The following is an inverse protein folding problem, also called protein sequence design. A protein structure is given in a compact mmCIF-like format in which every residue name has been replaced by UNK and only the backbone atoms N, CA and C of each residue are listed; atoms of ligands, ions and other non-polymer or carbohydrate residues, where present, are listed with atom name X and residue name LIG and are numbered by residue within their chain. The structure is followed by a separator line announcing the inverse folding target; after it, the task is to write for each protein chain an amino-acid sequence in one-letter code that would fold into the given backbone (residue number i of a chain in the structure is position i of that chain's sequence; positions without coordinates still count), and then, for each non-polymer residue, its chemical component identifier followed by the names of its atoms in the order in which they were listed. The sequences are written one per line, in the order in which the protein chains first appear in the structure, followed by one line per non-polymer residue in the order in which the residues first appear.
data_IF_775194002449
#
_entry.id   IF_775194002449
#
_cell.length_a   1.000
_cell.length_b   1.000
_cell.length_c   1.000
_cell.angle_alpha   90.00
_cell.angle_beta   90.00
_cell.angle_gamma   90.00
#
_symmetry.space_group_name_H-M   'P 1'
#
loop_
_entity.id
_entity.type
_entity.pdbx_description
1 polymer ?
#
# COMPACT_ATOMS: atom_id res chain seq x y z
N UNK A 1 -50.90 -28.08 -15.71
CA UNK A 1 -50.75 -27.83 -14.46
C UNK A 1 -49.22 -27.19 -14.83
N UNK A 2 -48.99 -25.53 -15.19
CA UNK A 2 -47.85 -25.34 -15.18
C UNK A 2 -46.91 -25.04 -14.05
N UNK A 3 -46.27 -24.92 -13.27
CA UNK A 3 -45.37 -24.44 -12.20
C UNK A 3 -44.57 -23.62 -12.77
N UNK A 4 -44.48 -22.05 -12.26
CA UNK A 4 -43.30 -21.46 -12.95
C UNK A 4 -42.88 -20.82 -11.53
N UNK A 5 -41.87 -21.31 -11.65
CA UNK A 5 -40.92 -20.97 -10.76
C UNK A 5 -40.20 -19.79 -10.49
N UNK A 6 -40.38 -19.02 -9.57
CA UNK A 6 -40.17 -17.39 -9.77
C UNK A 6 -38.46 -17.75 -9.03
N UNK A 7 -38.22 -17.43 -9.89
CA UNK A 7 -35.91 -17.10 -9.73
C UNK A 7 -36.10 -15.41 -9.34
N UNK A 8 -36.92 -14.73 -8.81
CA UNK A 8 -36.69 -13.50 -8.50
C UNK A 8 -35.84 -12.93 -6.82
N UNK A 9 -35.48 -13.84 -6.28
CA UNK A 9 -35.03 -13.83 -4.95
C UNK A 9 -33.48 -13.41 -5.13
N UNK A 10 -32.53 -14.32 -5.91
CA UNK A 10 -31.39 -14.72 -5.85
C UNK A 10 -30.45 -13.18 -7.01
N UNK A 11 -31.37 -12.81 -7.54
CA UNK A 11 -30.73 -11.43 -8.53
C UNK A 11 -30.33 -10.38 -7.57
N UNK A 12 -31.62 -9.95 -6.98
CA UNK A 12 -31.37 -8.86 -6.24
C UNK A 12 -30.83 -8.53 -4.56
N UNK A 13 -30.35 -10.23 -3.93
CA UNK A 13 -29.67 -10.36 -3.23
C UNK A 13 -27.83 -10.16 -3.69
N UNK A 14 -27.91 -10.54 -4.98
CA UNK A 14 -26.36 -10.42 -5.32
C UNK A 14 -26.08 -8.92 -5.85
N UNK A 15 -27.21 -7.99 -6.35
CA UNK A 15 -27.22 -6.92 -6.28
C UNK A 15 -26.96 -5.71 -5.36
N UNK A 16 -27.17 -6.35 -4.32
CA UNK A 16 -27.24 -5.66 -2.82
C UNK A 16 -26.21 -5.72 -2.27
N UNK A 17 -25.66 -6.42 -2.00
CA UNK A 17 -24.37 -7.29 -1.74
C UNK A 17 -23.19 -6.46 -2.81
N UNK A 18 -23.63 -6.55 -3.96
CA UNK A 18 -22.18 -5.50 -5.05
C UNK A 18 -22.40 -4.49 -4.37
N UNK A 19 -23.47 -3.58 -3.99
CA UNK A 19 -23.42 -2.38 -3.59
C UNK A 19 -22.92 -1.94 -2.08
N UNK A 20 -23.15 -2.66 -1.30
CA UNK A 20 -22.74 -3.07 0.01
C UNK A 20 -21.13 -2.74 0.33
N UNK A 21 -20.99 -3.97 -0.48
CA UNK A 21 -18.78 -3.92 -0.61
C UNK A 21 -18.52 -2.92 -1.44
N UNK A 22 -19.21 -2.09 -2.29
CA UNK A 22 -18.59 -1.01 -2.82
C UNK A 22 -18.46 0.36 -2.07
N UNK A 23 -19.47 0.45 -0.92
CA UNK A 23 -19.78 1.82 0.22
C UNK A 23 -18.87 1.49 0.47
N UNK A 24 -18.39 0.15 1.54
CA UNK A 24 -17.25 0.17 2.37
C UNK A 24 -15.97 0.37 1.89
N UNK A 25 -15.54 -0.28 0.57
CA UNK A 25 -14.56 0.22 -0.22
C UNK A 25 -14.19 1.19 -0.78
N UNK A 26 -14.57 2.17 -1.07
CA UNK A 26 -14.38 3.74 -1.65
C UNK A 26 -14.48 4.27 -0.15
N UNK A 27 -14.33 4.14 0.95
CA UNK A 27 -14.00 5.12 2.28
C UNK A 27 -12.75 4.73 2.66
N UNK A 28 -11.84 3.94 2.09
CA UNK A 28 -10.74 3.70 3.37
C UNK A 28 -10.34 2.22 3.04
N UNK A 29 -9.76 1.69 2.21
CA UNK A 29 -8.57 0.94 2.15
C UNK A 29 -7.18 0.60 1.82
N UNK A 30 -6.62 1.83 1.40
CA UNK A 30 -5.21 2.07 1.65
C UNK A 30 -4.53 1.72 2.98
N UNK A 31 -3.91 0.85 3.23
CA UNK A 31 -3.21 0.43 4.31
C UNK A 31 -2.21 1.55 4.27
N UNK A 32 -1.49 2.02 5.05
CA UNK A 32 -0.23 2.46 4.78
C UNK A 32 0.82 1.68 4.36
N UNK A 33 1.94 1.29 3.76
CA UNK A 33 2.81 1.10 2.97
C UNK A 33 3.60 1.02 4.08
N UNK A 34 4.87 0.44 3.66
CA UNK A 34 6.50 0.45 4.57
C UNK A 34 6.61 1.74 4.46
N UNK A 35 6.85 2.47 3.63
CA UNK A 35 6.94 3.93 3.56
C UNK A 35 6.43 4.61 4.22
N UNK A 36 5.05 4.48 4.60
CA UNK A 36 4.11 5.46 5.49
C UNK A 36 3.00 6.28 3.78
N UNK A 37 3.06 5.80 2.48
CA UNK A 37 1.97 6.44 2.10
C UNK A 37 0.87 5.53 1.75
N UNK A 38 -0.26 5.96 1.62
CA UNK A 38 -1.58 5.09 1.16
C UNK A 38 -1.65 3.80 -0.11
N UNK A 39 -1.59 2.87 0.28
CA UNK A 39 -0.54 1.65 -0.25
C UNK A 39 -1.32 0.23 -0.02
N UNK A 40 -0.63 -0.61 -0.48
CA UNK A 40 -0.69 -2.12 -0.12
C UNK A 40 0.80 -2.20 0.34
N UNK A 41 1.50 -3.52 0.60
CA UNK A 41 2.43 -3.48 1.53
C UNK A 41 3.79 -2.07 1.08
N UNK A 42 4.17 -2.45 -0.18
CA UNK A 42 4.68 -1.57 -0.76
C UNK A 42 4.79 -0.65 -1.64
N UNK A 43 3.68 -0.81 -3.10
CA UNK A 43 3.36 -0.45 -3.76
C UNK A 43 1.96 0.81 -3.08
N UNK A 44 2.37 2.18 -3.64
CA UNK A 44 0.90 3.03 -3.50
C UNK A 44 0.14 2.91 -4.37
N UNK A 45 -1.44 2.99 -4.26
CA UNK A 45 -2.66 3.04 -4.64
C UNK A 45 -3.27 4.59 -5.04
N UNK A 46 -3.68 4.79 -5.68
CA UNK A 46 -4.76 6.19 -6.57
C UNK A 46 -5.59 6.72 -5.17
N UNK A 47 -5.90 5.27 -4.34
CA UNK A 47 -6.70 6.22 -2.90
C UNK A 47 -5.67 6.76 -1.90
N UNK A 48 -6.55 7.71 -1.25
CA UNK A 48 -5.89 8.59 -0.26
C UNK A 48 -6.49 7.93 1.02
N UNK A 49 -5.41 8.02 2.07
CA UNK A 49 -5.41 6.85 3.52
C UNK A 49 -6.36 8.11 4.01
N UNK A 50 -7.25 6.92 5.13
CA UNK A 50 -7.92 7.81 6.23
C UNK A 50 -9.44 7.67 5.94
N UNK A 51 -10.10 7.87 6.84
CA UNK A 51 -11.78 7.76 6.79
C UNK A 51 -12.01 8.77 7.07
N UNK A 52 -13.42 9.42 6.49
CA UNK A 52 -14.41 10.19 6.70
C UNK A 52 -14.31 10.33 8.45
N UNK A 53 -14.70 11.69 8.95
CA UNK A 53 -15.15 12.11 10.19
C UNK A 53 -16.59 11.20 10.47
N UNK A 54 -17.69 11.22 9.66
CA UNK A 54 -19.28 10.65 9.73
C UNK A 54 -19.21 9.58 9.26
N UNK A 55 -17.84 8.50 8.83
CA UNK A 55 -18.25 6.99 9.09
C UNK A 55 -17.83 6.68 10.06
N UNK A 56 -18.49 6.84 11.21
CA UNK A 56 -18.56 5.97 12.62
C UNK A 56 -19.06 4.67 12.54
N UNK A 57 -19.56 4.02 11.18
CA UNK A 57 -19.76 2.25 11.47
C UNK A 57 -20.51 1.74 11.89
N UNK A 58 -21.45 2.51 12.44
CA UNK A 58 -22.68 1.51 13.05
C UNK A 58 -24.17 2.17 13.17
N UNK A 59 -24.56 2.73 12.36
CA UNK A 59 -25.53 3.39 12.22
C UNK A 59 -26.57 2.62 11.12
N UNK A 60 -27.53 1.87 12.18
CA UNK A 60 -28.50 1.19 11.21
C UNK A 60 -29.49 2.49 10.29
N UNK A 61 -29.38 2.65 9.17
CA UNK A 61 -29.56 3.81 8.30
C UNK A 61 -31.11 3.89 8.73
N UNK A 62 -31.95 3.66 9.88
CA UNK A 62 -33.43 4.17 10.34
C UNK A 62 -33.51 5.66 11.12
N UNK A 63 -32.49 5.99 11.62
CA UNK A 63 -32.63 7.06 12.70
C UNK A 63 -31.54 7.67 12.25
N UNK A 64 -32.28 8.54 11.77
CA UNK A 64 -31.65 10.45 11.68
C UNK A 64 -30.98 10.85 13.08
N UNK A 65 -30.33 10.13 13.53
CA UNK A 65 -29.99 10.78 14.76
C UNK A 65 -28.19 11.27 14.78
N UNK A 66 -28.14 12.80 14.75
CA UNK A 66 -26.80 13.17 14.74
C UNK A 66 -25.96 13.01 13.91
N UNK A 67 -26.08 13.53 12.25
CA UNK A 67 -24.90 14.42 11.60
C UNK A 67 -23.93 14.86 12.81
N UNK A 68 -22.96 14.33 13.27
CA UNK A 68 -22.07 15.20 14.24
C UNK A 68 -21.05 15.85 13.01
N UNK A 69 -21.69 17.20 13.07
CA UNK A 69 -21.07 18.72 12.14
C UNK A 69 -19.38 18.71 13.00
N UNK A 70 -18.75 17.44 12.94
CA UNK A 70 -17.75 17.66 12.94
C UNK A 70 -17.12 19.11 11.94
N UNK A 71 -16.40 19.76 12.36
CA UNK A 71 -15.85 21.22 11.48
C UNK A 71 -14.60 20.49 10.67
N UNK A 72 -14.41 19.49 11.08
CA UNK A 72 -13.44 18.70 9.77
C UNK A 72 -13.58 18.14 8.97
N UNK A 73 -15.31 17.91 9.06
CA UNK A 73 -15.62 16.84 8.19
C UNK A 73 -15.62 17.66 6.39
N UNK A 74 -15.25 16.80 5.90
CA UNK A 74 -14.65 17.06 4.49
C UNK A 74 -13.47 18.15 4.40
N UNK A 75 -12.72 18.25 5.02
CA UNK A 75 -11.32 19.06 5.29
C UNK A 75 -10.34 17.97 5.47
N UNK A 76 -10.52 17.31 6.49
CA UNK A 76 -9.38 16.54 7.13
C UNK A 76 -9.97 14.91 7.05
N UNK A 77 -9.09 14.16 6.34
CA UNK A 77 -9.44 12.62 7.13
C UNK A 77 -9.52 12.29 8.44
N UNK A 78 -9.85 11.52 9.04
CA UNK A 78 -8.96 10.55 10.04
C UNK A 78 -7.65 10.28 10.21
N UNK A 79 -7.07 10.43 10.94
CA UNK A 79 -5.61 9.79 11.23
C UNK A 79 -5.52 7.99 10.88
N UNK A 80 -4.75 7.94 10.17
CA UNK A 80 -4.05 6.12 9.89
C UNK A 80 -3.07 6.20 10.16
N UNK A 81 -2.83 5.33 11.06
CA UNK A 81 -2.02 4.88 11.81
C UNK A 81 -1.25 2.88 10.90
N UNK A 82 -0.05 3.08 11.08
CA UNK A 82 0.02 1.57 10.18
C UNK A 82 1.67 1.36 10.95
N UNK A 83 1.41 -0.01 11.44
CA UNK A 83 2.70 -0.77 11.88
C UNK A 83 2.76 -1.83 10.97
N UNK A 84 4.47 -2.31 10.41
CA UNK A 84 4.78 -3.56 9.98
C UNK A 84 5.78 -3.95 10.43
N UNK A 85 5.96 -5.60 10.12
CA UNK A 85 7.15 -6.55 10.33
C UNK A 85 7.56 -7.15 9.60
N UNK A 86 8.86 -7.16 8.74
CA UNK A 86 9.02 -7.82 7.65
C UNK A 86 10.19 -8.53 8.31
N UNK A 87 9.97 -10.17 8.41
CA UNK A 87 11.18 -11.40 8.37
C UNK A 87 11.83 -11.79 7.05
N UNK A 88 12.42 -10.95 6.64
CA UNK A 88 13.55 -12.31 5.90
C UNK A 88 14.21 -12.78 5.97
N UNK A 89 13.83 -14.05 6.69
CA UNK A 89 14.33 -15.27 7.43
C UNK A 89 16.09 -15.37 6.84
N UNK A 90 15.30 -15.97 5.88
CA UNK A 90 16.71 -16.75 4.64
C UNK A 90 18.03 -15.74 4.37
N UNK A 91 17.97 -14.46 4.26
CA UNK A 91 19.19 -13.15 4.69
C UNK A 91 19.01 -12.86 5.76
N UNK A 92 18.33 -13.34 6.89
CA UNK A 92 18.28 -12.65 8.22
C UNK A 92 18.36 -11.80 8.70
N UNK A 93 16.80 -10.53 7.99
CA UNK A 93 16.77 -9.23 8.18
C UNK A 93 15.40 -9.04 8.63
N UNK A 94 15.42 -8.70 9.77
CA UNK A 94 14.27 -8.31 10.71
C UNK A 94 14.27 -6.50 10.39
N UNK A 95 12.83 -6.09 9.76
CA UNK A 95 12.15 -4.87 9.63
C UNK A 95 11.29 -5.04 9.88
N UNK A 96 11.22 -3.60 10.93
CA UNK A 96 9.87 -3.13 11.77
C UNK A 96 9.25 -1.70 11.04
N UNK A 97 8.44 -1.14 10.82
CA UNK A 97 8.08 0.23 10.25
C UNK A 97 7.30 0.76 10.71
N UNK A 98 6.52 2.05 11.11
CA UNK A 98 5.71 2.62 12.03
C UNK A 98 5.37 3.93 11.23
N UNK A 99 4.07 4.03 10.96
CA UNK A 99 3.94 5.48 9.44
C UNK A 99 1.97 5.78 10.02
N UNK A 100 2.06 6.86 9.65
CA UNK A 100 0.75 7.88 9.99
C UNK A 100 0.54 8.31 8.46
N UNK A 101 -0.84 8.36 8.42
CA UNK A 101 -0.96 9.15 7.15
C UNK A 101 -2.31 10.13 7.44
N UNK A 102 -2.51 11.36 6.97
CA UNK A 102 -3.73 12.57 6.85
C UNK A 102 -3.87 12.86 5.42
N UNK A 103 -5.69 12.73 5.07
CA UNK A 103 -5.78 13.49 4.52
C UNK A 103 -6.59 14.19 4.07
N UNK A 104 -6.34 15.66 3.12
CA UNK A 104 -6.96 16.77 3.17
C UNK A 104 -7.97 16.99 1.64
N UNK A 105 -9.06 17.45 2.16
CA UNK A 105 -10.17 17.75 0.87
C UNK A 105 -10.25 16.44 0.33
N UNK A 106 -10.22 14.86 0.87
CA UNK A 106 -10.27 14.15 0.30
C UNK A 106 -9.19 13.57 -1.39
N UNK A 107 -8.32 14.77 -1.46
CA UNK A 107 -7.30 14.71 -2.62
C UNK A 107 -5.64 14.43 -1.84
N UNK A 108 -5.91 15.46 -1.22
CA UNK A 108 -3.95 15.95 -0.59
C UNK A 108 -4.13 14.44 0.56
N UNK A 109 -2.83 13.66 0.31
CA UNK A 109 -2.69 12.75 1.49
C UNK A 109 -1.15 13.30 1.83
N UNK A 110 -1.04 13.31 3.03
CA UNK A 110 0.50 14.17 3.84
C UNK A 110 0.72 12.27 4.51
N UNK A 111 1.75 11.98 4.94
CA UNK A 111 2.73 10.85 5.12
C UNK A 111 3.77 10.70 5.46
N UNK A 112 4.02 10.06 6.59
CA UNK A 112 5.30 9.91 6.92
C UNK A 112 5.79 8.53 7.77
N UNK A 113 6.87 8.03 7.77
CA UNK A 113 7.13 6.80 8.21
C UNK A 113 8.32 6.87 8.56
N UNK A 114 8.66 6.09 9.73
CA UNK A 114 9.78 5.56 10.50
C UNK A 114 10.29 3.75 10.27
N UNK A 115 11.40 3.16 9.49
CA UNK A 115 11.82 2.32 9.65
C UNK A 115 13.30 1.80 10.49
N UNK A 116 12.92 0.47 11.13
CA UNK A 116 14.33 0.47 11.40
C UNK A 116 14.37 -1.59 11.03
N UNK A 117 15.75 -1.69 10.17
CA UNK A 117 16.04 -2.57 9.86
C UNK A 117 17.10 -3.05 10.36
N UNK A 118 17.03 -4.43 10.45
CA UNK A 118 18.49 -5.69 11.59
C UNK A 118 18.98 -6.51 10.61
N UNK A 119 20.08 -6.65 9.94
CA UNK A 119 20.67 -7.44 9.09
C UNK A 119 21.59 -8.22 9.88
N UNK A 120 21.00 -9.35 11.31
CA UNK A 120 21.71 -10.34 11.91
C UNK A 120 23.23 -10.86 11.13
N UNK A 121 22.69 -11.59 10.05
CA UNK A 121 23.94 -12.16 9.14
C UNK A 121 25.26 -11.45 8.61
N UNK A 122 24.89 -9.62 8.65
CA UNK A 122 25.70 -8.97 8.18
C UNK A 122 26.70 -8.17 9.37
N UNK A 123 26.15 -8.56 10.39
CA UNK A 123 27.30 -8.36 11.54
C UNK A 123 26.32 -7.39 12.68
N UNK A 124 24.95 -7.66 12.71
CA UNK A 124 24.54 -6.78 13.78
C UNK A 124 24.11 -5.04 13.15
N UNK A 125 24.44 -5.43 11.88
CA UNK A 125 23.93 -3.72 11.50
C UNK A 125 22.60 -3.61 10.92
N UNK A 126 22.28 -2.44 11.78
CA UNK A 126 21.21 -1.46 11.76
C UNK A 126 21.00 -0.10 11.03
N UNK A 127 19.48 0.16 10.10
CA UNK A 127 19.54 0.88 9.80
C UNK A 127 18.20 1.55 10.13
N UNK A 128 18.16 2.76 10.07
CA UNK A 128 17.18 3.77 10.06
C UNK A 128 16.63 4.18 9.03
N UNK A 129 15.15 4.02 8.58
CA UNK A 129 14.67 4.90 8.01
C UNK A 129 13.50 5.68 8.33
N UNK A 130 13.75 7.22 7.39
CA UNK A 130 12.66 8.19 7.65
C UNK A 130 12.20 8.32 6.05
N UNK A 131 10.37 8.70 6.25
CA UNK A 131 9.63 8.56 4.87
C UNK A 131 8.77 9.75 5.07
N UNK A 132 8.99 10.59 4.40
CA UNK A 132 7.61 11.94 3.96
C UNK A 132 7.37 12.10 2.75
N UNK A 133 6.18 11.50 3.13
CA UNK A 133 5.21 12.03 1.65
C UNK A 133 4.10 12.29 1.31
N UNK A 134 3.62 13.07 0.03
CA UNK A 134 2.97 13.60 -0.34
C UNK A 134 1.94 13.11 -1.97
N UNK A 135 0.71 13.09 -1.50
CA UNK A 135 0.31 12.03 -2.53
C UNK A 135 -1.13 13.62 -2.98
N UNK A 136 -1.48 13.48 -4.51
CA UNK A 136 -2.66 14.53 -4.84
C UNK A 136 -3.49 13.19 -5.95
N UNK A 137 -4.47 12.69 -5.23
CA UNK A 137 -5.81 12.39 -5.72
C UNK A 137 -6.48 13.61 -6.71
N UNK A 138 -6.19 13.39 -7.89
CA UNK A 138 -6.65 14.55 -9.31
C UNK A 138 -7.55 13.84 -9.96
N UNK A 139 -8.17 12.38 -9.98
CA UNK A 139 -9.38 12.01 -10.60
C UNK A 139 -9.77 10.99 -9.69
N UNK A 140 -11.04 11.21 -9.27
CA UNK A 140 -11.75 9.97 -8.92
C UNK A 140 -12.41 9.01 -9.91
N UNK A 141 -12.23 7.73 -9.06
CA UNK A 141 -12.80 6.56 -9.58
C UNK A 141 -14.61 6.72 -10.42
N UNK A 142 -15.06 6.32 -11.37
CA UNK A 142 -15.79 6.71 -11.89
C UNK A 142 -16.73 7.79 -11.97
N UNK A 143 -15.79 9.21 -12.50
CA UNK A 143 -15.75 9.83 -13.16
C UNK A 143 -16.14 9.64 -14.32
N UNK A 144 -17.02 11.27 -14.68
CA UNK A 144 -17.72 11.45 -15.83
C UNK A 144 -18.99 10.14 -16.02
N UNK A 145 -19.46 9.76 -14.79
CA UNK A 145 -20.38 8.53 -15.01
C UNK A 145 -20.17 7.25 -15.84
N UNK A 146 -18.83 7.21 -16.06
CA UNK A 146 -17.80 6.20 -16.44
C UNK A 146 -17.69 5.08 -15.61
N UNK A 147 -18.35 4.06 -15.79
CA UNK A 147 -17.67 2.69 -14.64
C UNK A 147 -15.77 2.23 -14.76
N UNK A 148 -15.52 2.88 -16.06
CA UNK A 148 -14.57 1.99 -16.01
C UNK A 148 -13.29 3.17 -15.86
N UNK A 149 -13.51 4.37 -15.60
CA UNK A 149 -12.66 5.26 -15.16
C UNK A 149 -11.62 4.88 -13.89
N UNK A 150 -10.54 4.84 -13.79
CA UNK A 150 -10.00 4.61 -12.36
C UNK A 150 -9.59 6.18 -11.89
N UNK A 151 -9.49 5.62 -10.45
CA UNK A 151 -8.83 7.05 -9.91
C UNK A 151 -7.80 6.75 -10.31
N UNK A 152 -6.66 8.25 -10.05
CA UNK A 152 -5.72 8.38 -10.82
C UNK A 152 -4.64 9.64 -9.18
N UNK A 153 -3.84 8.85 -9.31
CA UNK A 153 -3.17 9.75 -8.18
C UNK A 153 -1.77 9.95 -8.70
N UNK A 154 -1.10 11.40 -8.37
CA UNK A 154 0.54 10.90 -8.26
C UNK A 154 1.46 11.71 -6.88
N UNK A 155 2.07 11.41 -6.66
CA UNK A 155 2.69 11.16 -5.40
C UNK A 155 4.28 11.84 -5.33
N UNK A 156 4.90 11.42 -4.23
CA UNK A 156 6.39 11.59 -3.71
C UNK A 156 6.57 11.38 -2.43
N UNK A 157 7.60 10.60 -2.33
CA UNK A 157 8.39 10.18 -0.84
C UNK A 157 9.74 10.45 -0.97
N UNK A 158 9.89 12.07 -0.19
CA UNK A 158 11.55 12.03 0.48
C UNK A 158 12.24 10.67 1.25
N UNK A 159 12.91 10.35 1.15
CA UNK A 159 13.78 9.37 2.13
C UNK A 159 14.82 9.87 2.63
N UNK A 160 15.35 9.16 3.43
CA UNK A 160 16.21 9.54 4.62
C UNK A 160 16.75 8.31 5.49
N UNK A 161 17.98 8.10 5.01
CA UNK A 161 18.53 6.33 5.51
C UNK A 161 19.86 6.98 6.83
N UNK A 162 19.70 6.49 8.13
CA UNK A 162 20.61 6.76 8.89
C UNK A 162 21.45 5.56 9.07
N UNK A 163 22.71 5.51 9.19
CA UNK A 163 23.31 4.58 8.95
C UNK A 163 24.52 4.37 8.25
N UNK A 164 25.69 4.04 9.18
CA UNK A 164 27.26 4.05 9.00
C UNK A 164 27.57 3.40 7.90
N UNK A 165 26.41 1.89 8.27
CA UNK A 165 26.55 0.83 6.71
C UNK A 165 26.10 1.37 5.18
N UNK A 166 25.47 2.21 5.40
CA UNK A 166 25.00 2.89 3.92
C UNK A 166 26.12 4.03 3.46
N UNK A 167 26.88 4.83 4.17
CA UNK A 167 27.78 5.56 4.21
C UNK A 167 28.85 4.85 3.79
N UNK A 168 29.32 3.34 4.38
CA UNK A 168 30.67 2.98 4.31
C UNK A 168 30.50 2.10 3.30
N UNK A 169 29.26 2.11 2.48
CA UNK A 169 29.08 1.19 0.88
C UNK A 169 29.33 2.64 -0.25
N UNK A 170 29.35 3.76 0.22
CA UNK A 170 29.03 5.16 -0.25
C UNK A 170 27.74 5.04 -1.14
N UNK A 171 26.90 4.56 -0.23
CA UNK A 171 25.57 5.33 -1.29
C UNK A 171 25.05 6.63 -0.37
N UNK A 172 23.95 7.14 -1.19
CA UNK A 172 23.39 7.98 -0.32
C UNK A 172 23.00 7.92 0.63
N UNK A 173 22.76 8.93 1.54
CA UNK A 173 21.61 8.71 2.81
C UNK A 173 20.32 9.41 2.52
N UNK A 174 20.11 10.34 1.34
CA UNK A 174 18.94 10.80 1.25
C UNK A 174 18.32 10.33 -0.40
N UNK A 175 17.29 10.74 -0.71
CA UNK A 175 16.37 10.30 -2.29
C UNK A 175 15.41 10.73 -2.00
N UNK A 176 14.73 10.78 -2.94
CA UNK A 176 13.24 11.11 -3.54
C UNK A 176 12.65 9.94 -4.52
N UNK A 177 11.42 9.66 -4.17
CA UNK A 177 10.47 8.70 -5.19
C UNK A 177 9.51 9.47 -5.72
N UNK A 178 9.41 9.35 -6.96
CA UNK A 178 7.96 10.28 -7.80
C UNK A 178 7.33 9.10 -8.61
N UNK A 179 6.24 9.09 -8.25
CA UNK A 179 4.71 7.69 -8.95
C UNK A 179 3.87 8.61 -9.42
N UNK A 180 3.30 7.97 -10.61
CA UNK A 180 1.74 7.85 -10.66
C UNK A 180 1.29 6.89 -11.14
N UNK A 181 0.09 6.68 -10.67
CA UNK A 181 -0.89 5.30 -10.49
C UNK A 181 -2.37 5.21 -10.50
N UNK A 182 -2.94 4.27 -11.24
CA UNK A 182 -4.10 4.41 -11.38
C UNK A 182 -5.22 2.70 -11.04
N UNK A 183 -5.82 3.06 -9.91
CA UNK A 183 -6.31 1.99 -9.06
C UNK A 183 -7.89 2.57 -9.36
N UNK A 184 -8.79 0.71 -9.56
CA UNK A 184 -10.01 0.73 -10.14
C UNK A 184 -10.75 -0.49 -9.24
N UNK A 185 -11.40 -0.39 -8.71
CA UNK A 185 -12.26 -1.11 -7.99
C UNK A 185 -13.16 -2.08 -8.81
N UNK A 186 -13.61 -3.13 -9.32
CA UNK A 186 -14.25 -3.59 -10.60
C UNK A 186 -15.31 -4.05 -9.36
N UNK A 187 -16.46 -3.73 -10.00
CA UNK A 187 -17.26 -4.47 -9.06
C UNK A 187 -18.87 -5.54 -10.08
N UNK A 188 -18.33 -5.43 -10.97
CA UNK A 188 -19.38 -5.90 -11.82
C UNK A 188 -19.21 -7.31 -11.82
N UNK A 189 -17.56 -8.09 -11.21
CA UNK A 189 -17.50 -9.50 -11.65
C UNK A 189 -18.18 -9.86 -10.53
N UNK A 190 -18.34 -11.26 -10.21
CA UNK A 190 -19.08 -11.89 -9.01
C UNK A 190 -18.24 -11.64 -7.57
N UNK A 191 -17.11 -11.70 -7.48
CA UNK A 191 -16.21 -11.19 -6.65
C UNK A 191 -15.37 -10.23 -7.07
N UNK A 192 -15.70 -9.09 -6.36
CA UNK A 192 -14.67 -7.16 -6.48
C UNK A 192 -13.29 -7.38 -6.72
N UNK A 193 -12.95 -7.14 -7.57
CA UNK A 193 -11.63 -6.70 -7.88
C UNK A 193 -10.60 -5.62 -8.05
N UNK A 194 -9.89 -5.40 -7.17
CA UNK A 194 -9.06 -4.30 -6.96
C UNK A 194 -8.21 -4.28 -7.73
N UNK A 195 -7.44 -3.57 -8.92
CA UNK A 195 -6.80 -3.27 -9.63
C UNK A 195 -5.78 -1.95 -9.74
N UNK A 196 -4.61 -1.98 -9.65
CA UNK A 196 -3.87 -1.12 -9.44
C UNK A 196 -2.57 -1.30 -10.60
N UNK A 197 -1.94 -0.14 -11.20
CA UNK A 197 -0.60 -0.02 -11.77
C UNK A 197 -0.28 1.37 -12.10
N UNK A 198 0.47 1.58 -11.78
CA UNK A 198 1.62 2.58 -11.94
C UNK A 198 2.74 2.56 -12.16
N UNK A 199 3.73 3.88 -12.63
CA UNK A 199 5.48 3.85 -12.77
C UNK A 199 5.33 4.51 -11.49
N UNK A 200 6.92 4.03 -11.59
CA UNK A 200 7.54 4.92 -9.97
C UNK A 200 8.73 5.39 -10.57
N UNK A 201 9.55 6.40 -10.60
CA UNK A 201 10.77 7.07 -10.56
C UNK A 201 11.42 6.86 -9.08
N UNK A 202 12.77 6.15 -8.73
CA UNK A 202 13.08 5.79 -7.78
C UNK A 202 14.89 5.65 -7.96
N UNK A 203 15.52 6.08 -6.96
CA UNK A 203 17.40 5.82 -6.85
C UNK A 203 17.08 4.62 -5.95
N UNK A 204 16.24 3.85 -5.15
CA UNK A 204 16.07 2.85 -4.00
C UNK A 204 16.94 1.64 -4.83
N UNK A 205 18.50 1.06 -3.30
CA UNK A 205 18.67 0.14 -3.47
C UNK A 205 18.07 -1.05 -2.97
N UNK A 206 17.19 -0.47 -2.09
CA UNK A 206 16.21 -1.68 -1.06
C UNK A 206 15.17 -0.99 -1.06
N UNK A 207 13.59 -1.08 -1.43
CA UNK A 207 12.80 -1.04 -0.82
C UNK A 207 12.52 0.33 0.30
N UNK A 208 12.33 1.32 0.41
CA UNK A 208 12.86 1.92 0.99
C UNK A 208 14.26 2.78 2.19
N UNK A 209 15.06 1.99 1.48
CA UNK A 209 16.43 2.63 1.87
C UNK A 209 17.09 3.36 0.50
N UNK A 210 17.82 4.16 0.86
CA UNK A 210 18.36 4.77 -0.52
C UNK A 210 19.34 4.44 -0.94
N UNK A 211 19.44 4.64 -2.55
CA UNK A 211 20.39 4.50 -3.29
C UNK A 211 21.32 5.32 -3.92
N UNK A 212 21.59 5.36 -4.84
CA UNK A 212 23.01 5.61 -5.64
C UNK A 212 22.11 6.84 -7.13
N UNK A 213 22.01 8.10 -6.55
CA UNK A 213 22.20 9.02 -7.76
C UNK A 213 21.12 9.14 -9.07
N UNK A 214 21.75 7.92 -9.63
CA UNK A 214 20.51 7.54 -10.71
C UNK A 214 19.68 7.01 -10.21
N UNK A 215 18.51 7.68 -10.92
CA UNK A 215 16.75 7.23 -10.74
C UNK A 215 16.89 6.10 -12.24
N UNK A 216 15.84 5.95 -11.82
CA UNK A 216 15.39 4.44 -13.18
C UNK A 216 13.86 4.88 -13.04
N UNK A 217 13.20 4.49 -14.07
CA UNK A 217 11.46 4.90 -13.66
C UNK A 217 10.86 2.90 -14.23
N UNK A 218 10.69 2.57 -13.06
CA UNK A 218 10.05 1.21 -13.26
C UNK A 218 8.54 1.33 -12.61
N UNK A 219 7.82 -0.52 -13.38
CA UNK A 219 6.60 -0.21 -13.68
C UNK A 219 6.33 -1.22 -11.62
N UNK A 220 5.24 -1.03 -11.23
CA UNK A 220 4.33 -1.77 -10.22
C UNK A 220 2.59 -2.07 -10.34
N UNK A 221 1.95 -3.12 -9.90
CA UNK A 221 0.93 -3.03 -9.95
C UNK A 221 0.41 -4.14 -9.02
N UNK A 222 -0.99 -4.35 -8.89
CA UNK A 222 -1.33 -4.83 -7.79
C UNK A 222 -2.46 -5.37 -8.30
N UNK A 223 -3.03 -6.75 -7.73
CA UNK A 223 -4.43 -7.53 -8.24
C UNK A 223 -4.88 -7.70 -6.46
N UNK A 224 -5.71 -7.76 -6.19
CA UNK A 224 -6.76 -7.93 -5.19
C UNK A 224 -7.89 -8.42 -5.07
N UNK A 225 -8.25 -9.78 -4.98
CA UNK A 225 -9.85 -10.08 -4.82
C UNK A 225 -10.52 -10.33 -3.85
N UNK A 226 -11.62 -9.85 -3.21
CA UNK A 226 -12.52 -9.21 -2.11
C UNK A 226 -13.36 -10.56 -2.29
N UNK A 227 -13.47 -12.45 -1.58
CA UNK A 227 -14.05 -13.03 -1.43
C UNK A 227 -15.07 -13.21 -0.43
N UNK A 228 -15.36 -12.19 0.30
CA UNK A 228 -15.92 -11.74 1.23
C UNK A 228 -16.25 -10.22 1.75
N UNK A 229 -16.88 -9.48 2.16
CA UNK A 229 -16.62 -8.09 2.51
C UNK A 229 -15.82 -7.29 3.66
N UNK A 230 -15.22 -8.44 4.37
CA UNK A 230 -14.18 -8.35 5.26
C UNK A 230 -12.76 -8.95 5.23
N UNK A 231 -12.43 -9.17 3.50
CA UNK A 231 -11.61 -10.17 3.10
C UNK A 231 -10.99 -9.68 2.12
N UNK A 232 -9.58 -9.16 1.71
CA UNK A 232 -8.80 -9.19 0.24
C UNK A 232 -7.45 -9.94 0.35
N UNK A 233 -7.70 -10.79 -0.97
CA UNK A 233 -6.67 -11.96 -0.77
C UNK A 233 -5.84 -10.95 -2.05
N UNK A 234 -4.51 -10.77 -2.26
CA UNK A 234 -3.89 -10.43 -3.65
C UNK A 234 -2.23 -10.90 -3.76
N UNK A 235 -2.29 -10.45 -4.69
CA UNK A 235 -0.67 -9.88 -5.38
C UNK A 235 -0.05 -8.45 -5.33
N UNK A 236 1.02 -8.12 -5.17
CA UNK A 236 1.71 -7.05 -5.50
C UNK A 236 3.14 -7.29 -6.07
N UNK A 237 3.25 -6.75 -7.10
CA UNK A 237 4.54 -7.22 -7.90
C UNK A 237 5.14 -5.23 -8.15
N UNK A 238 6.51 -5.40 -7.80
CA UNK A 238 7.52 -4.15 -8.32
C UNK A 238 8.42 -4.64 -8.79
N UNK A 239 9.01 -3.61 -10.03
CA UNK A 239 10.37 -3.83 -10.86
C UNK A 239 11.30 -3.60 -10.21
N UNK A 240 12.36 -4.06 -9.85
CA UNK A 240 13.28 -3.87 -9.41
C UNK A 240 14.29 -2.35 -10.53
N UNK A 241 14.69 -1.58 -9.56
CA UNK A 241 15.42 0.02 -9.77
C UNK A 241 16.81 -1.02 -10.01
N UNK A 242 17.14 0.14 -11.03
CA UNK A 242 18.79 0.02 -11.78
C UNK A 242 19.38 1.71 -11.23
N UNK A 243 19.86 1.26 -10.38
CA UNK A 243 20.36 2.91 -9.10
C UNK A 243 21.68 3.18 -9.56
N UNK A 244 22.33 2.55 -10.99
CA UNK A 244 23.07 2.85 -11.77
C UNK A 244 24.22 2.45 -11.04
N UNK A 245 25.89 2.36 -11.67
CA UNK A 245 26.71 1.18 -11.25
C UNK A 245 27.27 0.31 -10.99
N UNK A 246 26.08 -0.55 -11.68
CA UNK A 246 26.12 -2.04 -11.32
C UNK A 246 25.26 -2.41 -10.31
N UNK A 247 24.56 -1.36 -9.19
CA UNK A 247 23.64 -1.69 -8.35
C UNK A 247 22.53 -1.59 -9.16
N UNK A 248 21.54 -3.09 -9.21
CA UNK A 248 19.78 -3.39 -9.68
C UNK A 248 19.66 -4.10 -8.56
N UNK A 249 18.50 -3.52 -7.72
CA UNK A 249 17.25 -4.15 -7.01
C UNK A 249 16.99 -5.38 -7.51
N UNK A 250 16.36 -7.06 -7.38
CA UNK A 250 15.68 -7.32 -7.89
C UNK A 250 13.85 -6.89 -7.62
N UNK A 251 13.47 -7.77 -8.57
CA UNK A 251 11.95 -7.15 -8.65
C UNK A 251 11.10 -8.09 -7.21
N UNK A 252 10.42 -7.18 -6.87
CA UNK A 252 9.78 -7.67 -5.51
C UNK A 252 8.31 -7.83 -5.83
N UNK A 253 7.97 -8.95 -4.96
CA UNK A 253 6.35 -9.57 -5.19
C UNK A 253 6.23 -9.95 -3.80
N UNK A 254 4.71 -9.68 -3.39
CA UNK A 254 4.27 -10.81 -2.46
C UNK A 254 2.83 -11.43 -2.52
N UNK A 255 2.70 -12.39 -2.03
CA UNK A 255 0.87 -12.46 -1.64
C UNK A 255 0.50 -12.57 -0.12
N UNK A 256 -0.90 -11.46 -0.37
CA UNK A 256 -1.12 -11.49 0.95
C UNK A 256 -2.53 -11.41 0.99
N UNK A 257 -2.85 -11.67 2.55
CA UNK A 257 -4.54 -11.60 2.84
C UNK A 257 -4.31 -10.10 3.57
N UNK A 258 -5.26 -9.49 3.52
CA UNK A 258 -5.69 -8.44 4.34
C UNK A 258 -7.20 -8.72 5.05
N UNK A 259 -7.39 -8.54 6.56
CA UNK A 259 -8.20 -9.01 6.96
C UNK A 259 -9.16 -7.54 7.78
N UNK A 260 -10.21 -7.09 7.24
CA UNK A 260 -10.81 -5.67 8.24
C UNK A 260 -11.35 -6.26 8.79
N UNK A 261 -10.77 -6.43 10.33
CA UNK A 261 -11.72 -6.69 11.72
C UNK A 261 -12.79 -6.02 12.23
N UNK A 262 -12.37 -4.73 11.69
CA UNK A 262 -13.76 -3.55 11.80
C UNK A 262 -13.46 -2.82 10.53
N UNK A 263 -14.27 -1.42 10.56
CA UNK A 263 -14.16 -0.59 9.65
C UNK A 263 -12.87 0.38 9.73
N UNK A 264 -12.06 0.14 11.35
CA UNK A 264 -11.24 0.93 11.61
C UNK A 264 -9.84 0.10 12.00
N UNK A 265 -9.94 -1.03 12.07
CA UNK A 265 -8.97 -2.44 12.42
C UNK A 265 -8.82 -3.07 11.25
N UNK A 266 -7.85 -3.10 10.23
CA UNK A 266 -7.13 -4.24 9.76
C UNK A 266 -5.59 -4.72 9.78
N UNK A 267 -6.01 -6.21 9.83
CA UNK A 267 -4.20 -6.98 9.67
C UNK A 267 -4.41 -7.48 8.07
N UNK A 268 -2.72 -7.92 8.04
CA UNK A 268 -2.13 -8.54 6.98
C UNK A 268 -1.42 -9.30 7.68
N UNK A 269 -1.58 -10.39 6.89
CA UNK A 269 -0.07 -11.34 6.76
C UNK A 269 0.12 -11.32 5.26
N UNK A 270 1.61 -11.32 4.97
CA UNK A 270 1.78 -11.80 3.52
C UNK A 270 2.97 -12.65 3.41
N UNK A 271 3.51 -13.36 2.09
CA UNK A 271 4.78 -14.03 1.61
C UNK A 271 5.28 -12.86 0.80
N UNK A 272 6.49 -12.59 0.98
CA UNK A 272 7.30 -11.79 0.14
C UNK A 272 8.58 -12.24 -0.43
N UNK A 273 9.06 -12.10 -1.47
CA UNK A 273 10.35 -12.02 -2.08
C UNK A 273 10.74 -10.72 -3.13
N UNK A 274 11.62 -10.81 -2.46
CA UNK A 274 12.83 -9.83 -2.99
C UNK A 274 13.79 -10.16 -3.64
N UNK A 275 14.06 -11.75 -4.06
CA UNK A 275 15.09 -11.95 -4.83
C UNK A 275 16.34 -12.34 -4.11
N UNK A 276 17.42 -13.52 -4.90
CA UNK A 276 18.15 -13.97 -4.07
C UNK A 276 19.13 -13.42 -3.38
N UNK A 277 19.01 -13.94 -1.76
CA UNK A 277 19.76 -13.02 -0.62
C UNK A 277 20.99 -13.81 -0.85
N UNK A 278 21.63 -14.42 -2.02
CA UNK A 278 22.99 -14.61 -2.53
C UNK A 278 23.57 -14.25 -2.79
N UNK A 279 22.73 -12.84 -3.41
CA UNK A 279 23.37 -11.74 -4.53
C UNK A 279 23.38 -10.64 -3.31
N UNK A 280 23.47 -10.41 -2.67
CA UNK A 280 23.72 -8.94 -1.41
C UNK A 280 24.86 -8.51 -1.79
N UNK A 281 24.66 -7.03 -2.26
CA UNK A 281 25.74 -6.00 -2.47
C UNK A 281 27.17 -6.79 -1.89
N UNK A 282 28.10 -6.80 -2.74
CA UNK A 282 29.49 -7.22 -2.24
C UNK A 282 29.72 -5.74 -3.78
N UNK A 283 30.58 -5.08 -2.88
CA UNK A 283 31.21 -3.57 -3.75
C UNK A 283 32.00 -4.24 -5.51
N UNK A 284 31.34 -3.81 -6.59
CA UNK A 284 32.24 -4.69 -7.76
C UNK A 284 31.67 -5.76 -7.97
N UNK A 285 30.66 -6.18 -8.09
CA UNK A 285 29.94 -7.57 -8.18
C UNK A 285 28.97 -8.25 -8.55
N UNK A 286 27.81 -6.98 -7.85
CA UNK A 286 26.31 -7.36 -7.71
C UNK A 286 25.81 -6.92 -8.88
N UNK A 287 24.87 -7.32 -9.64
CA UNK A 287 24.05 -7.17 -11.03
C UNK A 287 22.45 -7.00 -10.59
N UNK A 288 22.42 -7.47 -9.38
CA UNK A 288 21.00 -8.14 -9.36
C UNK A 288 21.01 -7.65 -7.35
N UNK A 289 20.43 -7.18 -6.80
CA UNK A 289 20.23 -7.00 -5.24
C UNK A 289 19.17 -7.76 -4.81
N UNK A 290 19.43 -9.31 -4.02
CA UNK A 290 18.25 -9.71 -3.33
C UNK A 290 18.37 -9.55 -1.85
N UNK A 291 16.79 -9.73 -1.49
CA UNK A 291 17.17 -9.60 0.62
C UNK A 291 16.33 -10.93 0.89
N UNK A 292 16.49 -11.45 -0.14
CA UNK A 292 15.64 -12.96 0.26
C UNK A 292 14.16 -13.30 0.44
N UNK A 293 13.54 -14.20 1.16
CA UNK A 293 11.81 -14.03 1.04
C UNK A 293 12.03 -14.48 2.68
N UNK A 294 10.15 -13.89 2.65
CA UNK A 294 9.85 -13.98 4.02
C UNK A 294 8.30 -13.94 4.36
N UNK A 295 8.47 -14.08 5.49
CA UNK A 295 6.73 -13.41 6.23
C UNK A 295 6.76 -11.58 6.40
N UNK A 296 5.65 -11.17 6.18
CA UNK A 296 4.97 -10.17 6.18
C UNK A 296 4.18 -9.77 7.16
N UNK A 297 4.01 -9.41 8.11
CA UNK A 297 2.61 -8.71 8.87
C UNK A 297 2.44 -7.29 9.37
N UNK A 298 0.85 -7.06 9.44
CA UNK A 298 0.85 -5.51 9.50
C UNK A 298 -0.43 -5.54 10.55
N UNK A 299 -0.39 -4.10 11.54
CA UNK A 299 -1.82 -3.73 12.00
C UNK A 299 -1.79 -2.34 11.84
N UNK A 300 -2.95 -1.84 11.27
CA UNK A 300 -3.12 -0.63 10.44
C UNK A 300 -4.54 -0.51 11.64
N UNK A 301 -4.53 0.89 12.29
CA UNK A 301 -5.87 1.61 12.52
C UNK A 301 -6.67 2.99 11.86
N UNK A 302 -7.34 3.37 12.21
CA UNK A 302 -7.87 4.43 11.44
C UNK A 302 -8.71 4.49 12.45
N UNK A 303 -8.55 6.19 13.37
CA UNK A 303 -9.16 6.74 14.42
C UNK A 303 -10.60 7.04 14.03
#
# INVERSE_FOLDING_TARGET
MNSKTNLKPIRTLVATLATAASASLTAGVPLNNLQGTGGIAFNPLAYTAGLPWDDDGGGDSTNAVEKTDSALNGVVSRPQLGAWYVNLNDAGINWWAASAALTFANRVEISGGYGFVNAHKYGDKSINTYNIGAKVKFLDENSFDTAWVPALAVGGVYKYTDSRTVEALGLDDDGFDAYVVATKLVTQTPVPVLLSAGLLLSDEVVNGVVGHNDYDVVAFGNIDVLPAENVAIGVEYKQGVDAGDGIRNHDYWDAHVAWFVTKRLTLVAAFAETGDKDKFYRKGSAKNLGVGSGAVFSIQYQF
#
